data_IF_900459092411
#
_entry.id   IF_900459092411
#
_cell.length_a   1.000
_cell.length_b   1.000
_cell.length_c   1.000
_cell.angle_alpha   90.00
_cell.angle_beta   90.00
_cell.angle_gamma   90.00
#
_symmetry.space_group_name_H-M   'P 1'
#
loop_
_entity.id
_entity.type
_entity.pdbx_description
1 polymer ?
#
# COMPACT_ATOMS: atom_id res chain seq x y z
N UNK A 1 4.24 -21.87 -3.27
CA UNK A 1 3.65 -20.55 -3.89
C UNK A 1 3.89 -19.58 -2.70
N UNK A 2 4.99 -19.29 -1.82
CA UNK A 2 4.60 -17.86 -0.82
C UNK A 2 4.04 -16.35 -1.04
N UNK A 3 2.85 -16.54 -0.66
CA UNK A 3 2.15 -15.03 -0.93
C UNK A 3 2.97 -14.75 0.37
N UNK A 4 3.74 -13.49 -0.39
CA UNK A 4 4.39 -12.05 -0.04
C UNK A 4 3.93 -11.86 1.70
N UNK A 5 4.59 -11.71 2.89
CA UNK A 5 4.53 -11.76 4.04
C UNK A 5 4.06 -10.27 3.70
N UNK A 6 4.40 -9.16 3.25
CA UNK A 6 3.57 -7.91 3.07
C UNK A 6 2.01 -8.10 2.42
N UNK A 7 1.40 -8.73 1.68
CA UNK A 7 0.41 -9.36 1.31
C UNK A 7 -0.26 -9.70 2.74
N UNK A 8 0.50 -10.76 3.37
CA UNK A 8 -0.45 -11.22 4.68
C UNK A 8 -0.53 -10.03 5.53
N UNK A 9 -0.25 -9.22 5.75
CA UNK A 9 -0.17 -8.24 7.14
C UNK A 9 -0.98 -7.26 6.32
N UNK A 10 -1.16 -6.92 4.85
CA UNK A 10 -2.29 -6.31 4.44
C UNK A 10 -3.24 -7.06 4.19
N UNK A 11 -3.54 -7.92 4.37
CA UNK A 11 -4.65 -8.65 4.65
C UNK A 11 -5.04 -8.34 5.96
N UNK A 12 -4.13 -9.03 7.18
CA UNK A 12 -4.75 -8.53 8.48
C UNK A 12 -5.26 -6.88 8.82
N UNK A 13 -4.52 -6.04 8.09
CA UNK A 13 -5.61 -4.70 8.37
C UNK A 13 -6.43 -4.38 7.83
N UNK A 14 -7.00 -5.54 6.86
CA UNK A 14 -7.84 -5.06 5.36
C UNK A 14 -8.92 -6.14 5.85
N UNK A 15 -9.75 -6.44 7.40
CA UNK A 15 -10.81 -7.06 7.16
C UNK A 15 -11.87 -7.25 6.23
N UNK A 16 -12.15 -6.69 5.49
CA UNK A 16 -13.24 -6.80 4.04
C UNK A 16 -12.51 -7.62 3.67
N UNK A 17 -11.12 -7.54 3.42
CA UNK A 17 -11.20 -8.74 2.02
C UNK A 17 -10.81 -9.95 2.81
N UNK A 18 -10.89 -9.84 4.47
CA UNK A 18 -10.79 -11.69 4.46
C UNK A 18 -12.57 -12.65 4.36
N UNK A 19 -13.49 -11.34 4.41
CA UNK A 19 -14.69 -11.60 4.60
C UNK A 19 -15.08 -12.05 2.59
N UNK A 20 -14.58 -11.06 1.76
CA UNK A 20 -14.48 -11.25 0.21
C UNK A 20 -13.94 -12.42 0.12
N UNK A 21 -12.63 -12.70 0.11
CA UNK A 21 -12.16 -13.99 -0.11
C UNK A 21 -12.53 -15.45 0.31
N UNK A 22 -13.16 -15.43 1.61
CA UNK A 22 -13.22 -16.23 2.16
C UNK A 22 -14.80 -17.10 1.08
N UNK A 23 -15.34 -16.03 0.29
CA UNK A 23 -16.70 -16.62 -0.05
C UNK A 23 -16.36 -16.79 -1.44
N UNK A 24 -15.37 -15.47 -2.07
CA UNK A 24 -14.98 -14.88 -3.56
C UNK A 24 -13.56 -15.43 -3.79
N UNK A 25 -12.87 -16.51 -3.94
CA UNK A 25 -11.25 -16.25 -3.44
C UNK A 25 -10.97 -15.92 -5.22
N UNK A 26 -11.57 -16.04 -5.90
CA UNK A 26 -11.13 -15.57 -7.46
C UNK A 26 -11.25 -14.18 -7.35
N UNK A 27 -11.39 -13.20 -6.30
CA UNK A 27 -11.48 -11.72 -6.45
C UNK A 27 -10.19 -11.47 -5.48
N UNK A 28 -8.84 -12.33 -5.50
CA UNK A 28 -7.47 -12.10 -4.71
C UNK A 28 -6.84 -11.26 -6.09
N UNK A 29 -6.97 -11.31 -7.19
CA UNK A 29 -6.36 -10.46 -8.10
C UNK A 29 -6.66 -8.81 -8.11
N UNK A 30 -8.18 -8.62 -7.46
CA UNK A 30 -8.74 -7.31 -7.08
C UNK A 30 -7.93 -6.62 -6.07
N UNK A 31 -7.99 -8.05 -5.13
CA UNK A 31 -7.06 -7.31 -3.79
C UNK A 31 -5.58 -6.96 -4.18
N UNK A 32 -5.06 -7.39 -4.91
CA UNK A 32 -3.77 -7.53 -5.32
C UNK A 32 -3.03 -5.94 -6.35
N UNK A 33 -4.51 -5.36 -6.96
CA UNK A 33 -4.34 -4.27 -7.34
C UNK A 33 -4.44 -2.99 -6.43
N UNK A 34 -5.91 -3.30 -5.43
CA UNK A 34 -5.71 -2.41 -4.37
C UNK A 34 -4.74 -2.12 -3.63
N UNK A 35 -3.96 -3.43 -3.25
CA UNK A 35 -2.67 -3.37 -2.60
C UNK A 35 -1.52 -2.60 -3.18
N UNK A 36 -1.06 -2.97 -4.22
CA UNK A 36 -0.56 -2.11 -5.44
C UNK A 36 -1.06 -0.56 -5.57
N UNK A 37 -2.00 0.25 -5.52
CA UNK A 37 -2.61 1.23 -5.61
C UNK A 37 -2.34 2.35 -4.62
N UNK A 38 -3.16 1.45 -3.24
CA UNK A 38 -2.20 2.11 -2.05
C UNK A 38 -0.69 2.02 -1.79
N UNK A 39 -0.04 0.92 -1.61
CA UNK A 39 1.09 1.10 -1.77
C UNK A 39 1.89 2.31 -2.87
N UNK A 40 1.56 2.89 -4.11
CA UNK A 40 1.98 3.59 -4.96
C UNK A 40 1.55 4.75 -4.17
N UNK A 41 0.61 4.91 -3.90
CA UNK A 41 0.09 6.22 -3.28
C UNK A 41 1.17 6.80 -2.17
N UNK A 42 1.32 5.55 -0.78
CA UNK A 42 1.85 6.04 0.36
C UNK A 42 3.67 6.08 -0.25
N UNK A 43 4.12 5.70 -1.53
CA UNK A 43 5.50 5.95 -1.89
C UNK A 43 5.16 7.55 -2.20
N UNK A 44 4.43 7.41 -3.61
CA UNK A 44 4.04 9.48 -3.70
C UNK A 44 4.25 10.33 -2.65
N UNK A 45 3.43 9.93 -1.56
CA UNK A 45 3.51 10.53 -0.17
C UNK A 45 4.43 11.20 0.41
N UNK A 46 5.58 10.09 0.64
CA UNK A 46 6.94 9.73 1.12
C UNK A 46 8.04 11.06 -0.12
N UNK A 47 7.52 10.67 -1.54
CA UNK A 47 8.57 11.22 -2.07
C UNK A 47 8.33 12.96 -1.95
N UNK A 48 6.74 13.26 -2.30
CA UNK A 48 6.53 14.46 -2.03
C UNK A 48 6.99 15.64 -0.46
N UNK A 49 6.62 14.26 0.61
CA UNK A 49 7.39 14.61 1.92
C UNK A 49 8.98 15.57 2.08
N UNK A 50 9.77 14.41 0.91
CA UNK A 50 11.05 14.62 1.06
C UNK A 50 11.65 15.47 0.04
N UNK A 51 10.77 15.70 -1.06
CA UNK A 51 10.35 16.88 -1.45
C UNK A 51 10.63 18.45 -0.83
N UNK A 52 9.66 18.60 -0.09
CA UNK A 52 9.11 19.14 0.72
C UNK A 52 10.24 19.63 1.95
N UNK A 53 10.86 18.68 2.86
CA UNK A 53 12.16 18.97 3.67
C UNK A 53 13.28 19.48 2.96
N UNK A 54 13.48 18.74 1.38
CA UNK A 54 14.91 19.87 0.77
C UNK A 54 14.73 21.15 0.44
N UNK A 55 13.54 21.61 -0.22
CA UNK A 55 13.03 22.60 -0.41
C UNK A 55 12.81 24.14 0.78
N UNK A 56 12.61 23.36 2.18
CA UNK A 56 12.34 23.79 3.39
C UNK A 56 14.53 24.23 4.08
N UNK A 57 15.25 22.87 3.11
CA UNK A 57 16.74 23.32 4.24
C UNK A 57 17.81 24.50 2.92
N UNK A 58 16.97 24.20 1.63
CA UNK A 58 16.84 25.77 0.66
C UNK A 58 16.76 26.97 0.86
N UNK A 59 15.68 26.64 1.38
CA UNK A 59 14.99 28.33 2.06
C UNK A 59 16.21 28.62 3.54
N UNK A 60 16.96 28.07 4.27
CA UNK A 60 17.71 28.15 5.56
C UNK A 60 18.80 28.78 5.42
N UNK A 61 19.56 27.92 4.07
CA UNK A 61 21.07 28.16 3.57
C UNK A 61 21.05 29.37 2.84
#
# INVERSE_FOLDING_TARGET
>A
MMIDEDIRMYLRLHPKWYLILSRYPQEFPTLLEEYRVENKLTMADRIEKIGTMLQMLEVLL
#
